data_IF_336420757718
#
_entry.id   IF_336420757718
#
_cell.length_a   1.000
_cell.length_b   1.000
_cell.length_c   1.000
_cell.angle_alpha   90.00
_cell.angle_beta   90.00
_cell.angle_gamma   90.00
#
_symmetry.space_group_name_H-M   'P 1'
#
loop_
_entity.id
_entity.type
_entity.pdbx_description
1 polymer ?
#
# COMPACT_ATOMS: atom_id res chain seq x y z
N UNK A 1 17.28 29.34 -4.83
CA UNK A 1 15.96 28.81 -5.14
C UNK A 1 15.18 28.23 -3.61
N UNK A 2 14.30 29.40 -3.81
CA UNK A 2 13.18 29.18 -2.76
C UNK A 2 12.19 28.25 -2.72
N UNK A 3 12.52 27.34 -1.64
CA UNK A 3 12.06 26.26 -1.01
C UNK A 3 10.18 25.82 -0.92
N UNK A 4 9.85 25.04 -1.61
CA UNK A 4 8.24 24.56 -1.47
C UNK A 4 7.92 24.49 -0.17
N UNK A 5 7.12 25.56 0.43
CA UNK A 5 6.28 25.35 1.96
C UNK A 5 5.51 24.68 2.21
N UNK A 6 4.61 23.95 3.20
CA UNK A 6 3.06 23.58 3.46
C UNK A 6 3.20 24.42 5.06
N UNK A 7 2.42 25.25 4.79
CA UNK A 7 1.63 26.24 5.67
C UNK A 7 1.11 25.28 6.84
N UNK A 8 1.47 25.17 7.91
CA UNK A 8 0.47 24.43 9.31
C UNK A 8 -0.89 24.46 9.21
N UNK A 9 -1.23 25.25 8.95
CA UNK A 9 -2.73 25.44 9.02
C UNK A 9 -3.56 24.82 7.84
N UNK A 10 -2.54 24.53 6.63
CA UNK A 10 -3.46 23.42 5.45
C UNK A 10 -2.73 21.64 6.21
N UNK A 11 -1.85 21.23 6.79
CA UNK A 11 -1.49 20.08 7.65
C UNK A 11 -2.54 19.52 8.44
N UNK A 12 -2.50 20.92 9.46
CA UNK A 12 -3.96 20.27 10.75
C UNK A 12 -5.18 20.23 9.81
N UNK A 13 -5.60 20.41 8.30
CA UNK A 13 -6.77 19.59 7.80
C UNK A 13 -6.74 18.43 7.34
N UNK A 14 -5.38 18.08 7.65
CA UNK A 14 -5.08 16.72 6.91
C UNK A 14 -5.52 16.00 8.32
N UNK A 15 -5.46 15.87 9.57
CA UNK A 15 -5.71 15.15 10.98
C UNK A 15 -6.69 13.93 10.48
N UNK A 16 -8.01 14.74 10.15
CA UNK A 16 -9.10 13.99 9.98
C UNK A 16 -8.97 12.81 8.77
N UNK A 17 -8.28 12.90 7.87
CA UNK A 17 -8.10 11.88 6.65
C UNK A 17 -7.29 10.86 7.36
N UNK A 18 -6.28 11.11 8.29
CA UNK A 18 -5.55 10.16 8.54
C UNK A 18 -5.96 9.37 9.48
N UNK A 19 -7.09 9.59 10.46
CA UNK A 19 -7.38 8.69 11.82
C UNK A 19 -8.87 8.01 10.73
N UNK A 20 -9.65 8.71 9.83
CA UNK A 20 -10.54 7.99 9.32
C UNK A 20 -10.66 7.31 7.53
N UNK A 21 -8.97 7.49 7.54
CA UNK A 21 -8.62 6.97 5.71
C UNK A 21 -8.91 8.01 4.95
N UNK A 22 -8.86 7.55 3.60
CA UNK A 22 -9.41 8.32 2.41
C UNK A 22 -8.71 9.07 1.79
N UNK A 23 -9.31 10.06 0.92
CA UNK A 23 -8.19 11.23 0.17
C UNK A 23 -8.34 12.32 0.30
N UNK A 24 -7.31 13.28 0.10
CA UNK A 24 -7.65 14.64 0.71
C UNK A 24 -6.75 15.08 -0.60
N UNK A 25 -6.58 16.63 -0.66
CA UNK A 25 -5.66 17.40 -1.02
C UNK A 25 -4.61 18.67 -0.52
N UNK A 26 -3.14 18.23 -0.52
CA UNK A 26 -2.69 19.73 0.11
C UNK A 26 -1.54 20.09 -1.25
N UNK A 27 -2.17 21.32 -0.84
CA UNK A 27 -1.46 22.62 -2.00
C UNK A 27 -0.14 23.18 -1.49
N UNK A 28 1.29 22.33 -1.85
CA UNK A 28 2.76 22.98 -1.84
C UNK A 28 2.60 24.57 -2.34
N UNK A 29 3.39 25.53 -1.57
CA UNK A 29 3.58 26.72 -2.14
C UNK A 29 5.01 26.93 -2.15
N UNK A 30 5.49 27.81 -3.31
CA UNK A 30 6.64 28.45 -3.55
C UNK A 30 6.11 29.81 -4.06
N UNK A 31 7.36 30.84 -3.47
CA UNK A 31 6.82 32.08 -3.79
C UNK A 31 6.26 32.69 -5.36
N UNK A 32 7.39 31.81 -6.51
CA UNK A 32 6.75 31.48 -7.87
C UNK A 32 5.90 30.93 -8.39
N UNK A 33 5.28 29.38 -7.79
CA UNK A 33 4.35 28.57 -8.07
C UNK A 33 3.59 28.23 -6.90
N UNK A 34 2.54 27.27 -7.39
CA UNK A 34 1.68 26.22 -6.45
C UNK A 34 2.15 24.79 -7.13
N UNK A 35 2.05 23.99 -6.24
CA UNK A 35 1.75 22.65 -6.82
C UNK A 35 0.98 21.97 -5.37
N UNK A 36 0.41 20.93 -6.27
CA UNK A 36 -1.46 20.10 -5.58
C UNK A 36 -0.36 18.65 -5.69
N UNK A 37 -0.52 18.21 -4.36
CA UNK A 37 0.11 16.67 -3.92
C UNK A 37 -1.48 16.26 -3.52
N UNK A 38 -1.56 14.86 -4.20
CA UNK A 38 -3.53 14.16 -4.03
C UNK A 38 -2.20 13.37 -2.85
N UNK A 39 -2.98 13.27 -1.88
CA UNK A 39 -2.81 12.28 -0.91
C UNK A 39 -4.14 11.41 -0.46
N UNK A 40 -3.83 9.77 -0.53
CA UNK A 40 -4.35 8.60 -0.11
C UNK A 40 -4.33 8.28 1.12
N UNK A 41 -4.64 8.02 2.23
CA UNK A 41 -4.44 7.69 3.16
C UNK A 41 -5.24 6.21 3.51
N UNK A 42 -4.44 4.88 3.88
CA UNK A 42 -5.36 3.34 3.96
C UNK A 42 -4.81 3.16 5.23
N UNK A 43 -5.72 3.03 6.10
CA UNK A 43 -5.19 3.21 7.33
C UNK A 43 -5.75 1.14 7.92
N UNK A 44 -4.59 0.59 8.39
CA UNK A 44 -4.79 -0.44 9.23
C UNK A 44 -4.49 -0.74 11.04
N UNK A 45 -4.96 -1.28 11.26
CA UNK A 45 -5.00 -1.50 13.01
C UNK A 45 -3.88 -0.52 13.59
N UNK A 46 -2.29 -1.00 13.15
CA UNK A 46 -1.12 -0.30 13.44
C UNK A 46 -0.29 0.75 12.63
N UNK A 47 -0.92 0.61 11.35
CA UNK A 47 0.17 2.23 10.52
C UNK A 47 -0.95 2.25 9.91
N UNK A 48 -0.41 3.63 9.37
CA UNK A 48 -1.06 4.74 8.21
C UNK A 48 -0.42 4.39 7.10
N UNK A 49 -0.62 3.95 6.23
CA UNK A 49 -0.11 4.00 4.45
C UNK A 49 -0.61 5.11 4.21
N UNK A 50 0.15 5.78 3.54
CA UNK A 50 0.21 7.59 2.69
C UNK A 50 0.85 7.15 1.51
N UNK A 51 0.11 7.49 0.56
CA UNK A 51 0.04 7.41 -1.16
C UNK A 51 -0.20 8.74 -0.81
N UNK A 52 1.01 9.65 -2.10
CA UNK A 52 1.25 10.93 -2.38
C UNK A 52 1.55 10.99 -3.89
N UNK A 53 0.62 11.40 -4.70
CA UNK A 53 0.89 11.78 -6.11
C UNK A 53 1.25 13.39 -6.15
N UNK A 54 2.27 14.03 -6.77
CA UNK A 54 2.59 15.48 -6.99
C UNK A 54 2.58 15.33 -8.45
N UNK A 55 1.77 15.85 -9.58
CA UNK A 55 2.35 16.23 -10.80
C UNK A 55 2.05 14.76 -11.40
N UNK A 56 3.38 14.12 -11.76
CA UNK A 56 4.14 12.88 -12.30
C UNK A 56 4.59 11.67 -11.14
N UNK A 57 5.08 12.56 -10.14
CA UNK A 57 5.61 11.81 -9.35
C UNK A 57 4.66 11.25 -8.23
N UNK A 58 4.80 9.84 -7.71
CA UNK A 58 3.84 9.24 -7.33
C UNK A 58 5.07 8.78 -6.00
N UNK A 59 4.90 8.86 -5.04
CA UNK A 59 5.65 8.45 -3.79
C UNK A 59 4.83 8.34 -2.64
N UNK A 60 4.92 7.30 -1.48
CA UNK A 60 4.43 6.85 -0.53
C UNK A 60 5.54 6.34 1.02
N UNK A 61 4.54 6.53 1.88
CA UNK A 61 5.45 6.66 3.33
C UNK A 61 4.23 5.92 4.64
N UNK A 62 5.03 5.20 5.22
CA UNK A 62 3.97 4.34 6.23
C UNK A 62 4.48 5.03 7.58
N UNK A 63 3.34 5.01 8.44
CA UNK A 63 3.56 5.90 10.06
C UNK A 63 3.12 4.89 10.82
N UNK A 64 3.39 4.56 12.13
CA UNK A 64 2.63 4.47 13.16
C UNK A 64 1.51 4.95 13.70
N UNK A 65 0.55 4.29 13.76
CA UNK A 65 -0.74 5.16 13.91
C UNK A 65 -0.86 5.73 15.63
N UNK A 66 0.18 5.46 16.08
CA UNK A 66 0.14 5.92 17.46
C UNK A 66 1.46 7.42 17.33
N UNK A 67 1.81 7.50 16.29
CA UNK A 67 2.89 8.28 16.26
C UNK A 67 2.42 9.79 16.65
N UNK A 68 2.99 10.61 17.49
CA UNK A 68 2.43 11.77 18.01
C UNK A 68 3.22 13.00 17.03
N UNK A 69 4.20 12.82 16.06
CA UNK A 69 4.59 13.74 15.13
C UNK A 69 4.53 12.98 13.97
N UNK A 70 3.17 12.37 13.66
CA UNK A 70 2.67 12.10 11.96
C UNK A 70 2.78 12.83 11.17
N UNK A 71 2.22 14.17 11.96
CA UNK A 71 2.66 15.69 11.33
C UNK A 71 3.89 16.24 10.34
N UNK A 72 4.43 16.44 11.44
CA UNK A 72 5.46 16.48 11.03
C UNK A 72 6.48 15.49 9.88
N UNK A 73 6.19 14.41 10.36
CA UNK A 73 6.86 13.41 9.27
C UNK A 73 6.23 13.73 7.92
N UNK A 74 4.76 13.94 7.87
CA UNK A 74 4.29 13.42 6.88
C UNK A 74 4.50 15.48 6.02
N UNK A 75 4.49 16.48 6.75
CA UNK A 75 5.24 17.79 5.93
C UNK A 75 6.75 17.99 5.69
N UNK A 76 7.46 17.13 6.47
CA UNK A 76 9.16 16.98 5.92
C UNK A 76 9.12 16.09 4.75
N UNK A 77 8.47 15.22 4.73
CA UNK A 77 8.17 14.24 3.19
C UNK A 77 7.52 15.20 2.08
N UNK A 78 6.18 15.61 2.43
CA UNK A 78 5.88 16.44 0.84
C UNK A 78 6.73 17.30 0.80
N UNK A 79 7.37 18.24 1.84
CA UNK A 79 8.31 19.04 1.36
C UNK A 79 9.62 18.71 1.00
N UNK A 80 10.33 17.73 1.00
CA UNK A 80 11.76 16.62 0.36
C UNK A 80 11.38 16.36 -1.05
N UNK A 81 9.83 15.90 -0.62
CA UNK A 81 8.98 15.30 -2.58
C UNK A 81 9.33 16.57 -3.29
N UNK A 82 8.44 17.61 -3.15
CA UNK A 82 8.54 18.74 -3.70
C UNK A 82 9.79 19.51 -3.89
N UNK A 83 10.88 19.61 -3.41
CA UNK A 83 11.77 20.62 -3.49
C UNK A 83 12.64 19.24 -4.23
N UNK A 84 12.61 18.04 -4.65
CA UNK A 84 13.35 17.44 -5.04
C UNK A 84 14.66 16.03 -4.20
N UNK A 85 14.40 16.78 -2.80
CA UNK A 85 15.26 16.27 -1.85
C UNK A 85 15.53 15.19 -1.42
N UNK A 86 14.13 14.44 -1.86
CA UNK A 86 13.69 12.76 -1.18
C UNK A 86 14.79 11.84 -2.01
N UNK A 87 15.62 11.91 -0.73
CA UNK A 87 16.08 10.58 -0.65
C UNK A 87 15.33 9.18 -0.01
N UNK A 88 14.87 8.44 -1.15
CA UNK A 88 13.80 7.48 -0.66
C UNK A 88 12.82 7.29 -0.05
N UNK A 89 11.85 8.43 -0.04
CA UNK A 89 10.35 7.55 0.44
C UNK A 89 10.00 6.67 -0.17
N UNK A 90 10.54 6.09 -0.79
CA UNK A 90 9.96 4.92 -1.32
C UNK A 90 9.14 3.95 0.02
N UNK A 91 8.12 3.15 -0.44
CA UNK A 91 7.67 2.81 0.10
C UNK A 91 8.76 1.92 0.43
N UNK A 92 8.81 0.57 1.56
CA UNK A 92 10.43 -0.26 1.82
C UNK A 92 9.29 -1.09 0.51
N UNK A 93 10.43 -1.53 -0.16
CA UNK A 93 10.73 -2.55 -1.29
C UNK A 93 9.42 -3.18 -0.99
N UNK A 94 9.18 -3.49 0.52
CA UNK A 94 8.72 -5.30 0.70
C UNK A 94 7.30 -4.24 1.04
N UNK A 95 6.80 -3.68 1.24
CA UNK A 95 5.10 -2.57 1.03
C UNK A 95 5.17 -1.99 0.52
N UNK A 96 5.50 -2.27 -0.95
CA UNK A 96 5.55 -2.26 -2.70
C UNK A 96 5.36 -3.31 -2.99
N UNK A 97 5.69 -4.40 -2.93
CA UNK A 97 5.79 -5.77 -3.15
C UNK A 97 4.46 -6.33 -2.55
N UNK A 98 4.15 -6.03 -1.34
CA UNK A 98 2.66 -6.44 -0.78
C UNK A 98 1.92 -5.59 -1.79
N UNK A 99 1.66 -4.63 -2.18
CA UNK A 99 0.59 -3.71 -2.48
C UNK A 99 0.41 -4.21 -4.63
N UNK A 100 1.72 -4.76 -4.64
CA UNK A 100 1.28 -4.80 -6.71
C UNK A 100 1.05 -6.06 -6.17
N UNK A 101 1.86 -6.90 -5.47
CA UNK A 101 0.87 -8.23 -5.72
C UNK A 101 -0.31 -8.61 -5.03
N UNK A 102 -1.07 -7.65 -4.16
CA UNK A 102 -2.38 -7.02 -3.73
C UNK A 102 -2.94 -7.44 -5.33
N UNK A 103 -2.94 -5.88 -6.11
CA UNK A 103 -3.46 -5.42 -7.20
C UNK A 103 -3.77 -6.72 -8.08
N UNK A 104 -2.33 -7.61 -8.07
CA UNK A 104 -2.47 -8.43 -9.09
C UNK A 104 -3.37 -9.74 -9.06
N UNK A 105 -3.60 -10.14 -7.47
CA UNK A 105 -4.65 -11.08 -6.94
C UNK A 105 -6.02 -10.73 -7.27
N UNK A 106 -6.21 -9.80 -6.39
CA UNK A 106 -7.42 -9.44 -7.04
C UNK A 106 -8.17 -9.22 -8.32
N UNK A 107 -7.16 -9.05 -9.55
CA UNK A 107 -7.74 -9.23 -11.20
C UNK A 107 -7.70 -10.57 -11.63
N UNK A 108 -7.65 -11.88 -10.41
CA UNK A 108 -7.60 -13.20 -10.70
C UNK A 108 -8.71 -13.85 -9.90
N UNK A 109 -9.52 -13.23 -8.86
CA UNK A 109 -10.19 -13.74 -7.73
C UNK A 109 -11.35 -13.87 -8.46
N UNK A 110 -12.53 -15.07 -8.16
CA UNK A 110 -13.94 -14.88 -8.73
C UNK A 110 -14.67 -14.35 -7.62
N UNK A 111 -16.01 -14.13 -8.51
CA UNK A 111 -16.76 -13.54 -7.31
C UNK A 111 -17.12 -13.91 -5.92
N UNK A 112 -16.90 -13.22 -4.73
CA UNK A 112 -17.53 -13.56 -3.72
C UNK A 112 -16.13 -14.15 -3.18
N UNK A 113 -14.69 -13.85 -3.77
CA UNK A 113 -13.65 -14.88 -3.10
C UNK A 113 -12.76 -13.35 -2.44
N UNK A 114 -12.06 -13.57 -1.38
CA UNK A 114 -10.88 -12.15 -0.54
C UNK A 114 -9.85 -12.68 -0.65
N UNK A 115 -8.73 -11.99 -0.95
CA UNK A 115 -7.53 -12.94 -0.62
C UNK A 115 -6.79 -11.77 0.35
N UNK A 116 -5.83 -12.14 1.07
CA UNK A 116 -4.55 -11.32 1.91
C UNK A 116 -4.02 -11.76 1.32
N UNK A 117 -2.77 -10.80 0.95
CA UNK A 117 -1.31 -10.93 0.72
C UNK A 117 -0.45 -10.21 2.11
N UNK A 118 0.40 -11.20 2.35
CA UNK A 118 1.18 -11.44 3.73
C UNK A 118 3.59 -11.51 3.12
N UNK A 119 3.74 -10.67 3.95
CA UNK A 119 5.07 -11.23 3.65
C UNK A 119 5.27 -12.41 5.09
N UNK A 120 6.25 -13.37 4.34
CA UNK A 120 6.59 -14.34 5.43
C UNK A 120 8.02 -14.37 5.67
N UNK A 121 8.41 -15.27 6.59
CA UNK A 121 10.04 -15.38 7.09
C UNK A 121 10.81 -16.07 5.93
N UNK A 122 10.18 -16.76 5.21
CA UNK A 122 10.75 -17.40 3.98
C UNK A 122 11.68 -16.66 3.15
N UNK A 123 12.92 -16.23 3.17
CA UNK A 123 13.63 -15.33 1.70
C UNK A 123 13.65 -15.99 0.35
N UNK A 124 13.44 -17.12 0.48
CA UNK A 124 13.08 -17.93 -0.95
C UNK A 124 11.74 -17.71 -1.93
N UNK A 125 10.98 -16.95 -0.63
CA UNK A 125 9.40 -17.30 -0.94
C UNK A 125 8.87 -15.87 0.29
N UNK A 126 9.31 -15.05 -0.17
CA UNK A 126 9.10 -13.77 0.53
C UNK A 126 7.87 -13.24 0.50
N UNK A 127 7.00 -13.54 -0.12
CA UNK A 127 5.27 -13.60 -0.06
C UNK A 127 4.51 -14.45 -0.14
N UNK A 128 3.28 -14.25 0.48
CA UNK A 128 2.27 -15.26 0.61
C UNK A 128 0.89 -14.49 0.55
N UNK A 129 0.08 -15.17 -0.24
CA UNK A 129 -1.78 -15.06 -0.38
C UNK A 129 -2.67 -16.35 0.15
N UNK A 130 -3.24 -15.98 0.98
CA UNK A 130 -4.84 -16.60 1.55
C UNK A 130 -5.41 -16.06 0.82
N UNK A 131 -6.54 -16.50 0.16
CA UNK A 131 -7.81 -16.72 -0.54
C UNK A 131 -8.92 -17.35 -0.16
N UNK A 132 -9.99 -16.60 0.64
CA UNK A 132 -10.87 -17.41 1.56
C UNK A 132 -12.35 -17.02 0.43
N UNK A 133 -13.44 -17.63 0.86
CA UNK A 133 -15.06 -17.29 0.09
C UNK A 133 -15.39 -16.55 1.19
N UNK A 134 -16.82 -15.94 0.86
CA UNK A 134 -17.44 -14.84 1.61
C UNK A 134 -18.24 -15.36 2.57
N UNK A 135 -17.93 -16.92 3.19
CA UNK A 135 -18.33 -17.49 4.56
C UNK A 135 -16.78 -17.48 5.39
N UNK A 136 -15.64 -17.26 4.98
CA UNK A 136 -14.69 -17.21 5.28
C UNK A 136 -13.83 -18.54 5.55
N UNK A 137 -13.83 -19.04 4.81
CA UNK A 137 -13.47 -20.74 4.60
C UNK A 137 -12.57 -20.55 3.60
N UNK A 138 -11.23 -21.04 3.77
CA UNK A 138 -9.99 -21.39 2.60
C UNK A 138 -10.22 -21.70 1.51
N UNK A 139 -10.39 -21.02 0.36
CA UNK A 139 -10.33 -21.74 -1.27
C UNK A 139 -8.71 -21.93 -1.08
N UNK A 140 -7.93 -21.08 -1.04
CA UNK A 140 -6.55 -21.72 -1.12
C UNK A 140 -5.08 -20.75 -0.28
N UNK A 141 -3.98 -21.33 -0.21
CA UNK A 141 -2.90 -20.85 0.29
C UNK A 141 -2.04 -20.91 -0.43
N UNK A 142 -0.74 -19.89 -0.82
CA UNK A 142 0.22 -19.75 -1.67
C UNK A 142 1.48 -19.16 -1.04
N UNK A 143 2.52 -19.82 -1.08
CA UNK A 143 3.40 -18.82 -1.53
C UNK A 143 4.14 -19.08 -2.59
N UNK A 144 5.18 -17.49 -2.30
CA UNK A 144 5.69 -17.02 -3.62
C UNK A 144 7.53 -16.00 -3.77
N UNK A 145 7.75 -15.69 -4.58
CA UNK A 145 9.00 -15.70 -4.86
C UNK A 145 8.74 -13.81 -5.57
N UNK A 146 7.49 -14.19 -6.29
CA UNK A 146 7.04 -12.49 -6.30
C UNK A 146 5.33 -12.65 -6.59
N UNK A 147 5.06 -11.54 -7.28
CA UNK A 147 3.68 -11.26 -7.42
C UNK A 147 3.08 -11.84 -8.56
N UNK A 148 3.60 -12.34 -9.70
CA UNK A 148 3.63 -12.88 -10.82
C UNK A 148 3.43 -14.65 -10.46
N UNK A 149 4.41 -15.03 -9.28
CA UNK A 149 4.35 -16.24 -8.73
C UNK A 149 3.13 -16.70 -8.19
N UNK A 150 2.87 -15.77 -7.55
CA UNK A 150 1.57 -15.97 -6.78
C UNK A 150 0.62 -16.34 -6.96
N UNK A 151 0.50 -15.22 -8.85
CA UNK A 151 -1.14 -14.80 -9.68
C UNK A 151 -1.32 -16.43 -10.13
N UNK A 152 -0.05 -16.90 -10.35
CA UNK A 152 0.25 -18.02 -11.32
C UNK A 152 -0.19 -19.69 -10.70
N UNK A 153 0.20 -19.33 -9.09
CA UNK A 153 -0.22 -20.72 -7.99
C UNK A 153 -1.44 -20.66 -7.93
N UNK A 154 -2.02 -19.01 -7.42
CA UNK A 154 -3.35 -19.23 -7.36
C UNK A 154 -4.36 -19.82 -8.08
N UNK A 155 -3.79 -19.03 -9.32
CA UNK A 155 -4.80 -19.38 -10.86
C UNK A 155 -4.25 -21.25 -11.08
N UNK A 156 -3.64 -21.84 -10.37
CA UNK A 156 -3.50 -23.36 -10.86
C UNK A 156 -4.30 -23.73 -9.82
N UNK A 157 -4.65 -23.42 -8.47
CA UNK A 157 -5.07 -23.94 -7.07
C UNK A 157 -6.35 -23.64 -7.39
N UNK A 158 -6.80 -22.42 -8.09
CA UNK A 158 -8.54 -21.87 -7.74
C UNK A 158 -8.70 -22.04 -9.26
N UNK A 159 -8.53 -22.94 -10.52
CA UNK A 159 -9.07 -23.23 -10.98
C UNK A 159 -10.02 -24.97 -10.81
N UNK A 160 -11.41 -24.66 -11.21
CA UNK A 160 -12.08 -25.95 -11.28
C UNK A 160 -11.52 -26.95 -11.99
N UNK A 161 -11.01 -27.50 -11.98
CA UNK A 161 -10.26 -28.81 -12.12
C UNK A 161 -9.31 -29.33 -11.77
N UNK A 162 -8.93 -29.83 -10.16
CA UNK A 162 -8.26 -31.29 -9.49
C UNK A 162 -8.88 -31.40 -8.19
N UNK A 163 -10.13 -32.09 -8.55
CA UNK A 163 -10.59 -32.99 -7.45
C UNK A 163 -9.56 -34.45 -7.67
N UNK A 164 -8.71 -34.37 -6.53
CA UNK A 164 -8.13 -35.90 -7.07
C UNK A 164 -6.43 -35.87 -6.71
N UNK A 165 -6.03 -35.70 -5.59
CA UNK A 165 -4.87 -36.84 -5.19
C UNK A 165 -5.08 -36.75 -3.77
N UNK A 166 -5.55 -37.24 -2.52
CA UNK A 166 -4.74 -37.87 -1.58
C UNK A 166 -5.83 -37.71 0.40
N UNK A 167 -6.88 -38.71 0.07
CA UNK A 167 -7.01 -38.85 0.75
C UNK A 167 -7.53 -40.43 0.77
N UNK A 168 -6.72 -41.32 0.42
CA UNK A 168 -7.03 -42.79 0.96
C UNK A 168 -5.57 -43.92 1.79
N UNK A 169 -6.15 -44.01 2.16
CA UNK A 169 -5.58 -45.09 3.47
C UNK A 169 -4.71 -44.45 4.40
#
# INVERSE_FOLDING_TARGET
MSEFCIPLTRVMGLERTFEAGGITKCTLRRPETTLDARITVENDDAIHYIKVEIGELISSMTLPRKLVTKWQSLRDFLQDLANGRADSGAMPEEALALLEAQDSIDQVLLDGQIAYVINTVNRDFPLGAVVTNDHGEICAAVIGSSKEHLVGALRAKLQPGQEGLGECA
#
